data_IF_597186736215
#
_entry.id   IF_597186736215
#
_cell.length_a   1.000
_cell.length_b   1.000
_cell.length_c   1.000
_cell.angle_alpha   90.00
_cell.angle_beta   90.00
_cell.angle_gamma   90.00
#
_symmetry.space_group_name_H-M   'P 1'
#
loop_
_entity.id
_entity.type
_entity.pdbx_description
1 polymer ?
#
# COMPACT_ATOMS: atom_id res chain seq x y z
N UNK A 1 13.16 30.84 -4.70
CA UNK A 1 13.89 29.58 -5.09
C UNK A 1 14.77 29.94 -5.94
N UNK A 2 16.04 29.08 -5.91
CA UNK A 2 17.53 29.48 -6.94
C UNK A 2 17.01 28.08 -7.88
N UNK A 3 17.63 28.29 -9.49
CA UNK A 3 17.74 27.92 -10.69
C UNK A 3 18.40 26.75 -9.95
N UNK A 4 19.00 26.27 -9.31
CA UNK A 4 20.28 25.37 -8.74
C UNK A 4 19.36 24.63 -7.67
N UNK A 5 18.62 24.58 -6.47
CA UNK A 5 17.56 24.20 -6.02
C UNK A 5 16.95 23.34 -6.43
N UNK A 6 16.33 23.21 -7.65
CA UNK A 6 15.24 22.93 -8.17
C UNK A 6 15.94 21.60 -9.49
N UNK A 7 17.07 22.23 -9.78
CA UNK A 7 18.19 20.88 -10.68
C UNK A 7 18.45 20.14 -9.76
N UNK A 8 19.11 20.17 -8.41
CA UNK A 8 19.59 19.25 -7.60
C UNK A 8 18.45 18.08 -6.73
N UNK A 9 17.46 19.16 -6.67
CA UNK A 9 16.39 18.19 -6.59
C UNK A 9 15.94 17.45 -7.58
N UNK A 10 15.80 17.53 -8.56
CA UNK A 10 14.77 17.10 -9.79
C UNK A 10 16.23 15.45 -9.91
N UNK A 11 17.89 16.21 -9.97
CA UNK A 11 18.60 15.20 -10.71
C UNK A 11 18.65 14.34 -9.17
N UNK A 12 18.14 14.45 -8.15
CA UNK A 12 18.53 13.27 -6.73
C UNK A 12 17.21 12.94 -7.26
N UNK A 13 15.96 12.94 -7.38
CA UNK A 13 14.52 12.17 -7.50
C UNK A 13 14.77 11.39 -8.41
N UNK A 14 15.48 11.62 -9.85
CA UNK A 14 15.78 11.19 -11.03
C UNK A 14 16.11 9.77 -10.45
N UNK A 15 17.61 10.07 -10.04
CA UNK A 15 18.85 9.09 -9.59
C UNK A 15 17.86 8.26 -8.73
N UNK A 16 16.92 8.46 -7.83
CA UNK A 16 16.37 7.48 -6.57
C UNK A 16 14.99 6.66 -7.48
N UNK A 17 14.58 7.11 -8.37
CA UNK A 17 13.88 5.86 -9.91
C UNK A 17 14.81 5.19 -10.73
N UNK A 18 15.62 5.61 -10.88
CA UNK A 18 16.47 4.61 -11.81
C UNK A 18 17.24 3.60 -10.46
N UNK A 19 17.85 4.39 -9.31
CA UNK A 19 18.85 3.14 -8.63
C UNK A 19 18.07 1.97 -7.93
N UNK A 20 16.49 1.86 -8.40
CA UNK A 20 15.98 0.83 -8.02
C UNK A 20 16.53 -0.68 -8.11
N UNK A 21 15.93 -1.84 -6.96
CA UNK A 21 16.16 -3.03 -6.55
C UNK A 21 15.29 -3.75 -7.44
N UNK A 22 15.44 -4.71 -8.88
CA UNK A 22 14.96 -4.63 -9.57
C UNK A 22 14.53 -6.22 -9.52
N UNK A 23 15.18 -6.87 -8.73
CA UNK A 23 15.18 -8.06 -7.83
C UNK A 23 14.14 -8.51 -6.80
N UNK A 24 13.98 -7.27 -5.86
CA UNK A 24 13.00 -7.14 -4.53
C UNK A 24 11.89 -6.70 -5.71
N UNK A 25 11.82 -5.65 -6.65
CA UNK A 25 10.51 -5.81 -8.19
C UNK A 25 9.67 -6.39 -7.99
N UNK A 26 10.89 -7.89 -8.65
CA UNK A 26 10.22 -8.76 -9.25
C UNK A 26 9.80 -9.92 -8.32
N UNK A 27 10.16 -9.82 -6.86
CA UNK A 27 9.50 -10.53 -6.07
C UNK A 27 7.81 -9.95 -5.86
N UNK A 28 7.87 -9.00 -5.55
CA UNK A 28 6.68 -8.15 -5.17
C UNK A 28 5.99 -8.60 -6.46
N UNK A 29 6.12 -8.60 -7.39
CA UNK A 29 5.56 -9.01 -9.07
C UNK A 29 4.51 -10.60 -8.57
N UNK A 30 5.82 -11.16 -8.64
CA UNK A 30 5.77 -12.85 -8.15
C UNK A 30 4.26 -13.37 -7.05
N UNK A 31 4.67 -12.17 -5.78
CA UNK A 31 3.80 -11.96 -5.24
C UNK A 31 2.21 -12.03 -5.06
N UNK A 32 2.07 -11.11 -6.42
CA UNK A 32 1.18 -10.19 -6.61
C UNK A 32 0.29 -11.30 -7.80
N UNK A 33 0.86 -11.98 -8.11
CA UNK A 33 0.79 -13.10 -9.26
C UNK A 33 0.31 -14.15 -8.54
N UNK A 34 0.98 -14.42 -7.49
CA UNK A 34 0.51 -16.08 -6.51
C UNK A 34 -1.17 -15.54 -5.94
N UNK A 35 -0.94 -14.32 -5.32
CA UNK A 35 -2.48 -13.70 -4.71
C UNK A 35 -3.75 -13.89 -5.90
N UNK A 36 -2.92 -13.42 -7.29
CA UNK A 36 -4.17 -13.50 -7.72
C UNK A 36 -4.83 -15.07 -8.24
N UNK A 37 -3.60 -15.58 -8.77
CA UNK A 37 -4.21 -17.13 -8.67
C UNK A 37 -4.23 -18.21 -7.92
N UNK A 38 -4.62 -17.38 -6.98
CA UNK A 38 -5.06 -18.13 -5.47
C UNK A 38 -6.42 -17.46 -4.98
N UNK A 39 -6.69 -16.40 -5.85
CA UNK A 39 -7.91 -15.76 -5.67
C UNK A 39 -7.92 -15.20 -4.36
N UNK A 40 -7.05 -14.53 -3.86
CA UNK A 40 -6.84 -14.34 -2.75
C UNK A 40 -6.76 -12.53 -3.26
N UNK A 41 -6.73 -11.56 -1.82
CA UNK A 41 -6.54 -10.36 -2.22
C UNK A 41 -5.68 -9.52 -0.91
N UNK A 42 -5.39 -8.54 -1.55
CA UNK A 42 -4.10 -7.33 -1.31
C UNK A 42 -4.74 -6.59 -0.44
N UNK A 43 -4.17 -6.10 0.33
CA UNK A 43 -4.51 -5.42 1.51
C UNK A 43 -3.70 -4.41 2.14
N UNK A 44 -3.59 -3.28 1.71
CA UNK A 44 -2.72 -1.96 1.50
C UNK A 44 -3.37 -1.00 2.64
N UNK A 45 -2.56 -0.93 3.39
CA UNK A 45 -2.29 0.40 4.54
C UNK A 45 -1.35 1.12 4.50
N UNK A 46 -1.89 2.11 5.29
CA UNK A 46 -0.75 3.56 5.09
C UNK A 46 -1.52 4.68 5.85
N UNK A 47 -0.50 5.44 6.54
CA UNK A 47 -1.36 7.25 6.86
C UNK A 47 -1.03 8.15 6.22
N UNK A 48 -1.91 9.15 6.18
CA UNK A 48 -2.01 10.59 5.29
C UNK A 48 -1.94 10.19 4.08
N UNK A 49 -0.80 10.86 3.58
CA UNK A 49 -0.26 10.82 2.23
C UNK A 49 -0.45 8.75 2.18
N UNK A 50 -0.01 8.23 2.66
CA UNK A 50 0.34 7.03 2.58
C UNK A 50 -0.54 6.09 2.48
N UNK A 51 -2.27 6.65 3.04
CA UNK A 51 -3.51 5.92 2.72
C UNK A 51 -3.86 6.52 1.86
N UNK A 52 -3.69 7.28 1.13
CA UNK A 52 -4.22 7.98 0.03
C UNK A 52 -3.46 7.15 -1.01
N UNK A 53 -2.29 6.87 -1.17
CA UNK A 53 -1.56 5.69 -1.95
C UNK A 53 -1.86 4.66 -1.93
N UNK A 54 -2.48 4.31 -0.96
CA UNK A 54 -2.82 2.57 -0.62
C UNK A 54 -4.16 2.77 -0.83
N UNK A 55 -5.18 3.74 -0.78
CA UNK A 55 -7.03 3.90 -1.68
C UNK A 55 -6.64 3.75 -3.23
N UNK A 56 -5.46 4.70 -3.60
CA UNK A 56 -5.47 4.66 -4.88
C UNK A 56 -5.08 3.42 -5.74
N UNK A 57 -4.17 3.15 -4.88
CA UNK A 57 -3.43 1.19 -5.62
C UNK A 57 -3.87 0.48 -5.58
N UNK A 58 -5.20 0.54 -4.60
CA UNK A 58 -6.01 -1.02 -4.46
C UNK A 58 -7.13 -0.49 -5.55
N UNK A 59 -7.55 0.10 -5.98
CA UNK A 59 -8.25 0.66 -7.12
C UNK A 59 -7.53 0.10 -8.43
N UNK A 60 -6.44 0.52 -8.98
CA UNK A 60 -5.68 0.49 -9.82
C UNK A 60 -4.93 -1.45 -9.67
N UNK A 61 -5.16 -1.61 -8.71
CA UNK A 61 -5.02 -3.53 -8.98
C UNK A 61 -6.08 -4.17 -9.07
N UNK A 62 -7.50 -3.74 -8.46
CA UNK A 62 -8.20 -4.23 -8.76
C UNK A 62 -9.00 -4.23 -10.49
N UNK A 63 -9.54 -2.71 -10.62
CA UNK A 63 -9.57 -2.00 -11.99
C UNK A 63 -8.60 -3.11 -13.17
N UNK A 64 -6.98 -2.41 -13.10
CA UNK A 64 -6.03 -2.45 -13.94
C UNK A 64 -5.58 -4.00 -14.06
N UNK A 65 -5.58 -4.50 -13.06
CA UNK A 65 -4.57 -6.00 -12.70
C UNK A 65 -5.61 -7.27 -12.52
N UNK A 66 -6.82 -6.83 -11.84
CA UNK A 66 -7.74 -7.67 -11.82
C UNK A 66 -6.99 -8.45 -11.06
N UNK A 67 -6.54 -7.88 -9.82
CA UNK A 67 -6.48 -8.29 -8.11
C UNK A 67 -7.50 -7.95 -7.10
N UNK A 68 -8.15 -8.75 -6.42
CA UNK A 68 -8.71 -7.87 -5.41
C UNK A 68 -8.01 -7.17 -4.83
N UNK A 69 -8.13 -6.31 -4.38
CA UNK A 69 -7.34 -5.25 -3.75
C UNK A 69 -8.47 -4.47 -2.37
N UNK A 70 -7.84 -4.33 -1.11
CA UNK A 70 -8.34 -3.10 -0.56
C UNK A 70 -7.73 -2.49 0.24
N UNK A 71 -8.49 -1.28 1.30
CA UNK A 71 -7.68 -1.15 2.22
C UNK A 71 -8.83 -0.31 3.58
N UNK A 72 -8.52 0.22 4.73
CA UNK A 72 -9.09 0.08 5.32
C UNK A 72 -9.78 1.70 5.58
N UNK A 73 -9.47 2.48 4.47
CA UNK A 73 -9.47 4.08 5.30
C UNK A 73 -10.85 4.42 4.91
N UNK A 74 -11.48 3.55 5.06
CA UNK A 74 -13.21 4.09 5.60
C UNK A 74 -13.54 4.91 6.78
N UNK A 75 -14.15 5.64 7.51
CA UNK A 75 -13.72 6.91 8.21
C UNK A 75 -14.86 5.74 9.33
N UNK A 76 -15.60 5.48 9.18
CA UNK A 76 -16.28 4.75 10.80
C UNK A 76 -15.39 3.32 11.25
N UNK A 77 -14.85 2.93 10.23
CA UNK A 77 -13.58 1.31 10.90
C UNK A 77 -12.98 2.26 11.34
N UNK A 78 -11.85 3.12 10.77
CA UNK A 78 -10.89 3.96 11.76
C UNK A 78 -11.19 4.36 12.93
N UNK A 79 -12.32 5.70 12.78
CA UNK A 79 -12.39 6.13 14.07
C UNK A 79 -12.58 4.98 15.28
N UNK A 80 -14.04 4.18 14.56
CA UNK A 80 -14.20 3.16 15.67
C UNK A 80 -13.20 2.26 16.40
N UNK A 81 -12.55 1.53 15.26
CA UNK A 81 -10.89 0.75 15.53
C UNK A 81 -10.32 1.57 16.51
N UNK A 82 -9.71 2.89 16.26
CA UNK A 82 -8.71 3.54 16.82
C UNK A 82 -9.45 3.92 18.45
N UNK A 83 -10.90 4.78 18.31
CA UNK A 83 -11.67 4.59 19.73
C UNK A 83 -11.75 3.26 20.44
N UNK A 84 -11.67 2.34 20.45
CA UNK A 84 -11.75 1.12 20.71
C UNK A 84 -10.29 0.45 21.47
N UNK A 85 -9.73 0.04 20.73
CA UNK A 85 -8.26 -0.57 20.50
C UNK A 85 -7.24 -0.01 20.78
N UNK A 86 -7.34 1.36 20.43
CA UNK A 86 -5.83 2.50 20.41
C UNK A 86 -5.76 2.71 18.97
N UNK A 87 -5.25 3.86 18.54
CA UNK A 87 -4.78 4.08 17.20
C UNK A 87 -3.69 3.57 16.62
N UNK A 88 -2.83 2.90 17.26
CA UNK A 88 -1.82 2.02 17.11
C UNK A 88 -1.83 0.83 17.22
N UNK A 89 -3.42 0.09 17.34
CA UNK A 89 -3.79 -1.36 17.11
C UNK A 89 -4.67 -1.36 15.91
N UNK A 90 -5.15 -0.37 15.55
CA UNK A 90 -6.42 -0.58 14.95
C UNK A 90 -5.97 -1.01 13.35
N UNK A 91 -5.00 -0.84 12.41
CA UNK A 91 -4.89 -2.13 11.22
C UNK A 91 -4.74 -3.18 12.00
N UNK A 92 -3.79 -3.57 13.20
CA UNK A 92 -3.87 -5.10 13.42
C UNK A 92 -5.28 -5.63 13.45
N UNK A 93 -6.15 -5.15 14.67
CA UNK A 93 -7.53 -5.41 14.72
C UNK A 93 -8.22 -5.45 13.08
N UNK A 94 -8.12 -4.48 12.53
CA UNK A 94 -8.78 -4.77 11.36
C UNK A 94 -8.45 -5.65 10.36
N UNK A 95 -7.06 -6.25 10.19
CA UNK A 95 -6.50 -7.54 9.55
C UNK A 95 -7.20 -8.47 10.18
N UNK A 96 -7.02 -8.57 11.43
CA UNK A 96 -7.58 -9.72 12.00
C UNK A 96 -9.33 -10.05 11.74
N UNK A 97 -9.95 -9.01 11.36
CA UNK A 97 -11.36 -9.78 10.86
C UNK A 97 -11.28 -9.47 9.42
N UNK A 98 -10.56 -9.16 8.51
CA UNK A 98 -10.96 -8.75 7.41
C UNK A 98 -9.56 -9.74 6.77
N UNK A 99 -8.25 -10.08 7.22
CA UNK A 99 -7.72 -11.06 6.34
C UNK A 99 -8.07 -12.42 6.07
N UNK A 100 -7.74 -13.53 5.16
CA UNK A 100 -7.49 -14.74 4.93
C UNK A 100 -6.55 -15.17 5.12
N UNK A 101 -5.91 -16.57 4.64
CA UNK A 101 -4.63 -16.88 4.87
C UNK A 101 -4.78 -17.13 3.33
N UNK A 102 -3.17 -16.48 3.19
CA UNK A 102 -2.58 -16.28 2.19
C UNK A 102 -2.80 -15.24 1.44
N UNK A 103 -3.72 -14.06 1.82
CA UNK A 103 -3.96 -12.87 1.28
C UNK A 103 -2.40 -12.64 1.94
N UNK A 104 -1.88 -11.37 0.83
CA UNK A 104 -0.65 -9.97 0.79
C UNK A 104 -1.14 -8.82 1.91
N UNK A 105 -0.19 -8.49 2.43
CA UNK A 105 -0.58 -7.09 3.02
C UNK A 105 0.79 -6.56 2.67
N UNK A 106 0.28 -5.21 2.27
CA UNK A 106 1.32 -4.04 1.82
C UNK A 106 1.10 -2.71 2.91
N UNK A 107 2.62 -2.72 3.36
CA UNK A 107 2.03 -1.65 4.18
C UNK A 107 3.16 -0.57 3.72
N UNK A 108 2.27 1.37 3.09
CA UNK A 108 3.04 1.97 3.04
C UNK A 108 3.73 2.90 4.27
N UNK A 109 4.73 3.03 4.29
CA UNK A 109 5.29 4.32 5.34
C UNK A 109 6.39 5.82 4.44
#
# INVERSE_FOLDING_TARGET
>A
MSKNYLSNYFDKFSKLLVDYNHKDFLKIVKLLKEVKRNKKKVIIVGNGGSAAMASHVSVDFTKMCNIRAVNFNEADLLTCFSNDYGYENWVQKAISFYADKKDLLICIS
#
